data_IF_969603873680
#
_entry.id   IF_969603873680
#
_cell.length_a   1.000
_cell.length_b   1.000
_cell.length_c   1.000
_cell.angle_alpha   90.00
_cell.angle_beta   90.00
_cell.angle_gamma   90.00
#
_symmetry.space_group_name_H-M   'P 1'
#
loop_
_entity.id
_entity.type
_entity.pdbx_description
1 polymer ?
#
# COMPACT_ATOMS: atom_id res chain seq x y z
N UNK A 1 32.34 -43.70 30.13
CA UNK A 1 33.03 -44.61 31.27
C UNK A 1 34.42 -44.36 30.38
N UNK A 2 35.22 -43.08 31.88
CA UNK A 2 36.60 -43.28 32.28
C UNK A 2 36.60 -42.35 33.57
N UNK A 3 37.22 -43.71 34.07
CA UNK A 3 37.55 -43.55 36.03
C UNK A 3 38.70 -43.77 36.28
N UNK A 4 39.28 -42.34 37.47
CA UNK A 4 40.32 -42.15 37.69
C UNK A 4 40.93 -43.30 38.61
N UNK A 5 41.64 -43.60 38.95
CA UNK A 5 42.62 -44.85 39.55
C UNK A 5 42.77 -44.30 41.03
N UNK A 6 42.56 -43.23 41.68
CA UNK A 6 42.65 -42.76 42.82
C UNK A 6 42.00 -42.98 44.02
N UNK A 7 41.19 -43.66 44.07
CA UNK A 7 40.73 -44.80 45.11
C UNK A 7 40.46 -43.97 46.68
N UNK A 8 40.41 -42.84 46.48
CA UNK A 8 40.55 -42.10 48.50
C UNK A 8 39.24 -42.13 48.79
N UNK A 9 38.46 -42.79 49.96
CA UNK A 9 37.67 -42.36 50.93
C UNK A 9 36.69 -41.32 51.11
N UNK A 10 35.86 -41.06 50.72
CA UNK A 10 35.15 -40.41 51.89
C UNK A 10 35.20 -40.28 52.94
N UNK A 11 34.76 -38.80 53.37
CA UNK A 11 34.09 -38.54 54.99
C UNK A 11 35.16 -38.38 56.15
N UNK A 12 34.56 -37.88 57.11
CA UNK A 12 33.94 -38.16 58.27
C UNK A 12 34.00 -36.50 59.60
N UNK A 13 32.28 -36.36 59.04
CA UNK A 13 32.31 -35.27 60.54
C UNK A 13 33.17 -34.43 60.91
N UNK A 14 32.43 -33.18 60.83
CA UNK A 14 31.41 -32.46 61.84
C UNK A 14 31.77 -31.54 63.05
N UNK A 15 32.02 -30.13 63.11
CA UNK A 15 31.53 -29.70 64.09
C UNK A 15 31.51 -27.96 63.62
N UNK A 16 29.89 -27.87 63.93
CA UNK A 16 29.10 -27.22 64.91
C UNK A 16 29.39 -25.23 64.80
N UNK A 17 27.91 -24.89 64.25
CA UNK A 17 27.23 -24.47 64.41
C UNK A 17 27.80 -22.83 65.16
N UNK A 18 27.80 -21.89 64.61
CA UNK A 18 27.79 -20.47 64.91
C UNK A 18 27.01 -19.33 63.66
N UNK A 19 25.82 -19.37 64.86
CA UNK A 19 25.02 -18.13 64.58
C UNK A 19 24.92 -16.74 62.98
N UNK A 20 23.83 -17.04 62.86
CA UNK A 20 23.13 -16.12 62.37
C UNK A 20 23.34 -14.46 62.48
N UNK A 21 23.53 -13.55 61.11
CA UNK A 21 22.67 -12.24 61.60
C UNK A 21 22.73 -11.76 59.61
N UNK A 22 21.59 -11.44 58.93
CA UNK A 22 21.53 -10.09 58.41
C UNK A 22 22.57 -10.10 57.21
N UNK A 23 21.31 -10.62 55.98
CA UNK A 23 21.34 -9.82 54.98
C UNK A 23 20.52 -10.66 53.75
N UNK A 24 19.05 -9.97 53.49
CA UNK A 24 18.20 -8.70 53.29
C UNK A 24 18.83 -8.99 51.37
N UNK A 25 17.70 -10.29 50.93
CA UNK A 25 17.36 -9.93 48.99
C UNK A 25 18.35 -8.52 48.79
N UNK A 26 19.25 -9.12 47.56
CA UNK A 26 19.42 -7.91 46.42
C UNK A 26 19.42 -9.17 45.42
N UNK A 27 18.17 -8.81 44.62
CA UNK A 27 17.99 -9.30 43.62
C UNK A 27 18.16 -7.92 42.36
N UNK A 28 19.07 -7.77 41.82
CA UNK A 28 19.76 -6.39 41.46
C UNK A 28 19.28 -6.79 40.25
N UNK A 29 17.64 -6.46 39.94
CA UNK A 29 16.98 -6.06 38.70
C UNK A 29 18.22 -5.31 38.39
N UNK A 30 18.74 -5.37 36.77
CA UNK A 30 18.98 -5.09 36.26
C UNK A 30 18.46 -4.73 35.39
N UNK A 31 17.45 -3.37 35.53
CA UNK A 31 16.31 -3.13 34.79
C UNK A 31 17.14 -1.71 33.75
N UNK A 32 17.21 -2.44 32.06
CA UNK A 32 17.24 -1.45 31.79
C UNK A 32 16.52 -0.55 31.13
N UNK A 33 16.64 0.64 31.88
CA UNK A 33 15.90 1.98 31.73
C UNK A 33 16.15 2.12 29.79
N UNK A 34 15.49 1.68 29.27
CA UNK A 34 15.09 2.35 27.54
C UNK A 34 14.85 4.03 28.53
N UNK A 35 15.44 4.46 27.82
CA UNK A 35 15.28 6.28 28.27
C UNK A 35 14.62 6.06 27.12
N UNK A 36 12.72 6.68 26.99
CA UNK A 36 12.18 6.97 26.00
C UNK A 36 12.10 8.11 25.57
N UNK A 37 13.27 8.11 24.46
CA UNK A 37 13.17 9.72 23.57
C UNK A 37 12.02 9.77 23.19
N UNK A 38 11.64 10.94 24.04
CA UNK A 38 10.18 11.96 23.37
C UNK A 38 10.54 12.43 22.30
N UNK A 39 10.58 11.61 21.16
CA UNK A 39 10.39 12.24 20.11
C UNK A 39 9.81 13.86 19.85
N UNK A 40 8.60 14.14 20.45
CA UNK A 40 8.12 15.40 20.71
C UNK A 40 8.13 15.93 22.05
N UNK A 41 8.75 17.07 21.70
CA UNK A 41 9.29 18.23 23.31
C UNK A 41 7.50 18.38 23.93
N UNK A 42 7.93 18.09 25.47
CA UNK A 42 6.44 18.24 25.93
C UNK A 42 5.62 19.89 25.52
N UNK A 43 4.38 19.31 25.38
CA UNK A 43 3.73 20.30 25.04
C UNK A 43 3.49 21.41 23.40
N UNK A 44 4.43 20.32 22.41
CA UNK A 44 4.77 20.18 21.02
C UNK A 44 4.23 19.23 20.64
N UNK A 45 2.79 19.92 19.85
CA UNK A 45 2.84 18.97 18.95
C UNK A 45 3.65 18.48 17.03
N UNK A 46 3.60 17.45 16.65
CA UNK A 46 4.31 16.95 15.71
C UNK A 46 4.27 18.02 14.24
N UNK A 47 4.79 18.35 13.73
CA UNK A 47 4.23 18.69 12.69
C UNK A 47 3.69 18.00 11.33
N UNK A 48 2.77 17.60 11.80
CA UNK A 48 2.19 16.10 10.89
C UNK A 48 1.14 16.56 10.21
N UNK A 49 1.35 16.74 8.93
CA UNK A 49 0.26 16.98 8.12
C UNK A 49 -1.25 16.33 7.60
N UNK A 50 -0.86 15.11 8.70
CA UNK A 50 -2.28 14.34 9.19
C UNK A 50 -3.10 15.28 10.17
N UNK A 51 -2.79 16.26 11.11
CA UNK A 51 -3.57 16.83 12.16
C UNK A 51 -3.69 18.44 11.65
N UNK A 52 -3.48 18.60 10.26
CA UNK A 52 -4.05 19.69 9.60
C UNK A 52 -5.45 19.49 9.18
N UNK A 53 -6.09 20.63 9.15
CA UNK A 53 -7.62 20.58 8.86
C UNK A 53 -7.62 19.71 7.51
N UNK A 54 -8.73 18.89 7.40
CA UNK A 54 -9.27 18.18 6.65
C UNK A 54 -9.39 18.47 5.44
N UNK A 55 -8.98 18.34 4.20
CA UNK A 55 -9.15 19.13 2.66
C UNK A 55 -10.66 18.67 2.63
N UNK A 56 -11.48 19.99 2.06
CA UNK A 56 -13.01 19.83 1.82
C UNK A 56 -13.08 20.60 0.48
N UNK A 57 -13.88 20.50 0.10
CA UNK A 57 -14.97 20.87 -1.22
C UNK A 57 -14.17 22.96 -1.41
N UNK A 58 -14.67 23.18 -0.47
CA UNK A 58 -14.76 24.37 -0.23
C UNK A 58 -13.06 25.08 -0.22
N UNK A 59 -12.06 24.39 0.42
CA UNK A 59 -10.98 24.66 0.27
C UNK A 59 -10.06 25.26 -0.82
N UNK A 60 -9.27 26.01 -0.46
CA UNK A 60 -7.80 26.68 -1.50
C UNK A 60 -7.12 25.52 -1.98
N UNK A 61 -7.39 25.79 -3.07
CA UNK A 61 -6.38 24.34 -4.40
C UNK A 61 -6.00 25.58 -5.24
N UNK A 62 -4.55 25.93 -4.72
CA UNK A 62 -3.69 26.99 -5.71
C UNK A 62 -2.93 26.18 -6.80
N UNK A 63 -3.61 26.27 -7.99
CA UNK A 63 -3.00 25.80 -9.01
C UNK A 63 -1.52 26.62 -9.95
N UNK A 64 -0.36 26.29 -8.80
CA UNK A 64 0.94 27.01 -9.80
C UNK A 64 1.30 26.90 -11.19
N UNK A 65 1.21 27.78 -11.89
CA UNK A 65 1.36 27.50 -13.44
C UNK A 65 2.70 27.26 -13.75
N UNK A 66 3.02 26.59 -14.04
CA UNK A 66 4.78 26.52 -14.59
C UNK A 66 4.85 26.75 -15.55
N UNK A 67 6.46 27.60 -15.32
CA UNK A 67 6.93 28.78 -15.61
C UNK A 67 7.32 28.24 -17.68
N UNK A 68 7.16 27.18 -17.73
CA UNK A 68 7.80 26.82 -19.60
C UNK A 68 7.35 26.10 -19.46
N UNK A 69 7.15 24.90 -20.81
CA UNK A 69 7.27 23.82 -21.47
C UNK A 69 7.59 22.76 -20.96
N UNK A 70 9.67 22.98 -20.01
CA UNK A 70 9.48 21.87 -19.56
C UNK A 70 9.73 21.73 -18.47
N UNK A 71 8.97 22.85 -17.22
CA UNK A 71 8.79 22.88 -16.12
C UNK A 71 7.15 22.26 -15.83
N UNK A 72 6.50 22.27 -17.06
CA UNK A 72 5.22 21.47 -16.92
C UNK A 72 5.32 20.45 -17.19
N UNK A 73 6.40 19.51 -18.07
CA UNK A 73 6.51 18.14 -18.24
C UNK A 73 6.73 17.62 -17.17
N UNK A 74 8.16 18.16 -16.20
CA UNK A 74 8.32 17.74 -14.85
C UNK A 74 7.11 17.56 -13.91
N UNK A 75 6.26 18.75 -13.85
CA UNK A 75 5.11 18.39 -13.38
C UNK A 75 4.19 17.67 -13.47
N UNK A 76 3.77 17.25 -14.62
CA UNK A 76 3.26 16.65 -15.60
C UNK A 76 3.46 15.13 -15.17
N UNK A 77 4.52 14.91 -15.19
CA UNK A 77 5.50 14.12 -15.09
C UNK A 77 5.11 12.89 -13.56
N UNK A 78 5.14 14.35 -12.21
CA UNK A 78 5.02 14.38 -10.97
C UNK A 78 3.44 13.56 -10.66
N UNK A 79 2.28 14.49 -11.29
CA UNK A 79 1.07 14.47 -10.83
C UNK A 79 0.60 13.45 -11.38
N UNK A 80 0.79 12.54 -12.52
CA UNK A 80 0.90 11.60 -13.06
C UNK A 80 0.99 10.37 -12.26
N UNK A 81 2.13 10.69 -11.73
CA UNK A 81 3.01 9.63 -10.69
C UNK A 81 1.36 9.40 -9.65
N UNK A 82 1.82 10.50 -8.56
CA UNK A 82 0.47 11.11 -7.89
C UNK A 82 -0.62 10.08 -7.92
N UNK A 83 -1.65 10.87 -9.14
CA UNK A 83 -2.75 9.87 -9.35
C UNK A 83 -2.26 8.06 -9.18
N UNK A 84 -1.45 7.75 -9.96
CA UNK A 84 -1.23 6.65 -10.06
C UNK A 84 -1.09 5.75 -8.69
N UNK A 85 0.23 6.69 -7.72
CA UNK A 85 -0.32 5.71 -6.65
C UNK A 85 -1.19 5.90 -5.57
N UNK A 86 -2.00 7.11 -5.64
CA UNK A 86 -3.39 7.33 -4.91
C UNK A 86 -4.45 6.52 -5.70
N UNK A 87 -4.33 5.54 -6.69
CA UNK A 87 -5.17 4.71 -7.68
C UNK A 87 -4.57 3.52 -6.92
N UNK A 88 -3.75 3.07 -6.00
CA UNK A 88 -3.11 1.47 -6.51
C UNK A 88 -2.33 1.25 -7.74
N UNK A 89 -2.07 2.24 -8.60
CA UNK A 89 -1.71 1.67 -9.67
C UNK A 89 -0.13 1.91 -10.12
N UNK A 90 0.60 1.91 -8.79
CA UNK A 90 2.47 2.55 -8.71
C UNK A 90 2.82 1.47 -7.49
N UNK A 91 3.89 0.50 -8.68
CA UNK A 91 4.17 0.39 -9.71
C UNK A 91 2.96 0.18 -10.90
N UNK A 92 3.48 -0.19 -12.03
CA UNK A 92 2.21 -0.23 -12.78
C UNK A 92 1.78 -1.86 -12.80
N UNK A 93 0.46 -2.56 -12.72
CA UNK A 93 0.70 -3.71 -12.58
C UNK A 93 0.86 -4.55 -14.24
N UNK A 94 1.52 -5.65 -13.48
CA UNK A 94 1.62 -6.63 -14.47
C UNK A 94 0.30 -6.69 -15.99
N UNK A 95 0.65 -5.78 -17.01
CA UNK A 95 0.06 -6.33 -18.27
C UNK A 95 -0.27 -7.60 -18.58
N UNK A 96 -1.34 -7.79 -18.85
CA UNK A 96 -2.28 -9.28 -19.39
C UNK A 96 -2.32 -9.39 -20.84
N UNK A 97 -2.09 -10.52 -21.37
CA UNK A 97 -3.14 -10.21 -22.98
C UNK A 97 -4.96 -9.83 -22.77
N UNK A 98 -5.08 -9.03 -23.32
CA UNK A 98 -6.76 -8.57 -23.51
C UNK A 98 -7.46 -9.40 -23.62
N UNK A 99 -7.26 -10.58 -24.65
CA UNK A 99 -8.50 -11.79 -24.90
C UNK A 99 -9.86 -11.26 -24.76
N UNK A 100 -10.21 -10.06 -26.15
CA UNK A 100 -11.58 -9.67 -25.70
C UNK A 100 -12.58 -10.64 -26.69
N UNK A 101 -13.82 -10.90 -26.02
CA UNK A 101 -14.73 -11.38 -26.86
C UNK A 101 -15.67 -10.59 -27.13
N UNK A 102 -15.67 -10.21 -28.25
CA UNK A 102 -16.86 -9.73 -29.26
C UNK A 102 -18.13 -10.63 -29.77
N UNK A 103 -19.47 -10.50 -29.22
CA UNK A 103 -20.87 -11.11 -29.58
C UNK A 103 -21.74 -10.45 -29.41
N UNK A 104 -23.04 -11.08 -30.07
CA UNK A 104 -24.35 -10.74 -29.94
C UNK A 104 -24.54 -9.55 -31.36
N UNK A 105 -23.53 -9.47 -32.34
CA UNK A 105 -24.07 -8.51 -33.39
C UNK A 105 -25.33 -8.08 -33.67
N UNK A 106 -26.05 -6.85 -33.12
CA UNK A 106 -27.18 -6.10 -33.64
C UNK A 106 -27.05 -5.01 -34.54
N UNK A 107 -27.93 -5.16 -36.10
CA UNK A 107 -27.63 -4.01 -36.81
C UNK A 107 -28.72 -2.79 -37.11
N UNK A 108 -28.06 -2.38 -36.85
CA UNK A 108 -29.10 -0.38 -37.01
C UNK A 108 -29.08 0.00 -37.91
N UNK A 109 -29.00 -0.08 -39.11
CA UNK A 109 -28.74 0.31 -40.40
C UNK A 109 -27.71 0.75 -40.30
N UNK A 110 -27.23 1.94 -40.27
CA UNK A 110 -25.74 2.58 -40.47
C UNK A 110 -24.88 2.17 -39.75
N UNK A 111 -24.68 1.75 -38.44
CA UNK A 111 -23.87 0.86 -37.90
C UNK A 111 -24.47 -0.36 -37.13
N UNK A 112 -23.63 -0.58 -36.29
CA UNK A 112 -24.01 -1.91 -35.74
C UNK A 112 -23.16 -2.12 -33.93
N UNK A 113 -23.63 -2.52 -33.32
CA UNK A 113 -23.65 -2.66 -31.80
C UNK A 113 -23.59 -4.06 -31.55
N UNK A 114 -22.39 -4.19 -30.80
CA UNK A 114 -22.06 -5.58 -30.20
C UNK A 114 -21.73 -5.67 -28.63
N UNK A 115 -21.68 -6.36 -28.35
CA UNK A 115 -21.23 -6.97 -26.89
C UNK A 115 -20.12 -7.47 -26.66
N UNK A 116 -19.07 -6.73 -25.98
CA UNK A 116 -17.72 -6.68 -25.72
C UNK A 116 -17.92 -7.03 -24.54
N UNK A 117 -16.73 -8.37 -23.84
CA UNK A 117 -15.92 -8.28 -22.62
C UNK A 117 -14.96 -9.31 -22.71
N UNK A 118 -14.00 -8.62 -21.66
CA UNK A 118 -12.51 -9.07 -21.47
C UNK A 118 -11.86 -9.19 -20.33
N UNK A 119 -11.15 -9.83 -19.95
CA UNK A 119 -10.39 -10.08 -18.48
C UNK A 119 -9.48 -8.89 -18.74
N UNK A 120 -10.19 -7.92 -17.58
CA UNK A 120 -9.23 -6.17 -17.07
C UNK A 120 -7.75 -6.32 -16.40
N UNK A 121 -7.85 -7.93 -15.34
CA UNK A 121 -7.07 -8.44 -14.21
C UNK A 121 -7.62 -9.51 -14.34
N UNK A 122 -6.25 -10.27 -14.06
CA UNK A 122 -6.72 -11.83 -13.43
C UNK A 122 -8.31 -12.00 -12.38
N UNK A 123 -8.81 -12.71 -12.84
CA UNK A 123 -10.52 -13.16 -12.68
C UNK A 123 -11.46 -12.00 -12.63
N UNK A 124 -10.88 -10.85 -13.26
CA UNK A 124 -11.55 -9.42 -13.08
C UNK A 124 -12.31 -9.05 -14.64
N UNK A 125 -13.20 -9.49 -15.22
CA UNK A 125 -14.03 -8.97 -16.42
C UNK A 125 -14.70 -7.62 -16.90
N UNK A 126 -14.32 -7.10 -17.42
CA UNK A 126 -15.09 -5.81 -17.57
C UNK A 126 -15.89 -6.23 -19.29
N UNK A 127 -17.13 -5.65 -18.97
CA UNK A 127 -18.21 -5.46 -20.31
C UNK A 127 -18.46 -4.22 -20.45
N UNK A 128 -18.88 -4.13 -22.36
CA UNK A 128 -19.58 -3.19 -22.63
C UNK A 128 -19.75 -3.58 -24.49
N UNK A 129 -20.02 -2.40 -24.70
CA UNK A 129 -20.75 -2.07 -26.07
C UNK A 129 -19.76 -1.71 -26.63
N UNK A 130 -19.43 -2.19 -28.39
CA UNK A 130 -19.18 -1.58 -29.88
C UNK A 130 -20.15 -1.13 -30.26
N UNK A 131 -20.13 0.36 -30.62
CA UNK A 131 -20.85 1.06 -32.04
C UNK A 131 -20.13 1.02 -33.00
N UNK A 132 -19.91 0.30 -33.86
CA UNK A 132 -19.18 0.66 -34.98
C UNK A 132 -20.25 0.96 -36.52
N UNK A 133 -19.68 1.75 -36.94
CA UNK A 133 -20.17 2.56 -38.67
C UNK A 133 -19.75 1.13 -39.31
N UNK A 134 -21.23 1.15 -40.44
CA UNK A 134 -20.41 -0.48 -40.96
C UNK A 134 -19.55 -0.10 -42.54
N UNK A 135 -19.34 1.18 -42.91
CA UNK A 135 -19.07 2.10 -43.85
C UNK A 135 -17.75 2.35 -43.66
N UNK A 136 -16.55 1.91 -42.86
CA UNK A 136 -15.23 2.18 -42.12
C UNK A 136 -14.46 1.94 -43.27
N UNK A 137 -13.71 2.90 -43.52
CA UNK A 137 -12.43 3.35 -44.97
C UNK A 137 -10.79 3.41 -44.11
N UNK A 138 -10.29 2.80 -44.14
CA UNK A 138 -8.88 2.92 -43.17
C UNK A 138 -9.25 3.58 -41.46
N UNK A 139 -8.24 3.66 -41.06
CA UNK A 139 -8.20 4.38 -39.10
C UNK A 139 -9.41 5.07 -39.39
N UNK A 140 -9.90 4.78 -38.04
CA UNK A 140 -11.17 5.84 -37.90
C UNK A 140 -10.76 6.12 -36.20
N UNK A 141 -11.01 7.20 -35.69
CA UNK A 141 -11.61 7.78 -34.43
C UNK A 141 -12.41 6.45 -33.24
N UNK A 142 -11.61 6.17 -32.76
CA UNK A 142 -12.50 5.31 -31.18
C UNK A 142 -12.59 6.69 -30.18
N UNK A 143 -13.96 6.21 -29.65
CA UNK A 143 -14.30 7.36 -28.34
C UNK A 143 -14.84 6.35 -27.68
N UNK A 144 -14.28 6.61 -26.12
CA UNK A 144 -14.57 5.77 -24.85
C UNK A 144 -15.76 6.50 -24.54
N UNK A 145 -16.90 6.21 -24.38
CA UNK A 145 -18.30 6.53 -23.42
C UNK A 145 -18.28 6.25 -22.29
N UNK A 146 -17.99 6.64 -21.38
CA UNK A 146 -17.92 5.89 -19.55
C UNK A 146 -19.19 7.00 -19.53
N UNK A 147 -20.09 6.24 -18.50
CA UNK A 147 -21.60 7.08 -18.36
C UNK A 147 -21.31 7.39 -16.69
N UNK A 148 -21.99 8.91 -16.49
CA UNK A 148 -21.97 9.08 -15.47
C UNK A 148 -23.03 8.51 -14.28
N UNK A 149 -23.47 8.53 -13.35
CA UNK A 149 -24.53 7.97 -12.42
C UNK A 149 -25.61 8.14 -12.53
N UNK A 150 -27.02 7.55 -12.86
CA UNK A 150 -28.06 8.16 -12.61
C UNK A 150 -29.29 6.72 -12.61
N UNK A 151 -30.22 7.45 -12.08
CA UNK A 151 -31.44 5.80 -11.92
C UNK A 151 -31.53 5.19 -13.07
N UNK A 152 -30.34 5.10 -14.14
CA UNK A 152 -30.65 3.95 -15.11
C UNK A 152 -29.23 3.33 -15.24
N UNK A 153 -28.17 3.94 -14.65
CA UNK A 153 -26.68 3.60 -15.01
C UNK A 153 -25.77 4.83 -14.84
#
# INVERSE_FOLDING_TARGET
>A
MSVDRRGRKTDILRACASWSMGSLMIAALVGTAAAQVDVVPEGKALPDARLEPLKDLNGYFPFEVPSNVDAWKERATQVRRRVQVALGLWPPPTKTPLHPVIHGKRDMGDYTIEKVYFESMPGFFVTGNLYRPKKLKGKVPGVLCSHGHWAKG
#
